data_IF_079890418319
#
_entry.id   IF_079890418319
#
_cell.length_a   1.000
_cell.length_b   1.000
_cell.length_c   1.000
_cell.angle_alpha   90.00
_cell.angle_beta   90.00
_cell.angle_gamma   90.00
#
_symmetry.space_group_name_H-M   'P 1'
#
loop_
_entity.id
_entity.type
_entity.pdbx_description
1 polymer ?
#
# COMPACT_ATOMS: atom_id res chain seq x y z
N UNK A 1 -6.86 11.93 -18.99
CA UNK A 1 -6.48 12.58 -17.82
C UNK A 1 -7.65 11.53 -16.71
N UNK A 2 -7.23 10.50 -15.81
CA UNK A 2 -7.45 9.70 -15.51
C UNK A 2 -7.97 10.25 -13.74
N UNK A 3 -9.28 10.94 -13.37
CA UNK A 3 -9.00 11.24 -11.67
C UNK A 3 -9.47 10.21 -11.19
N UNK A 4 -8.80 10.04 -10.22
CA UNK A 4 -9.36 8.94 -9.02
C UNK A 4 -9.46 9.52 -7.71
N UNK A 5 -10.42 9.37 -6.84
CA UNK A 5 -10.90 10.16 -5.76
C UNK A 5 -10.92 8.90 -4.58
N UNK A 6 -10.54 9.11 -3.87
CA UNK A 6 -10.17 8.64 -2.29
C UNK A 6 -11.24 9.27 -1.59
N UNK A 7 -12.05 9.29 -1.15
CA UNK A 7 -12.70 9.66 0.33
C UNK A 7 -12.91 8.91 1.62
N UNK A 8 -11.49 9.31 2.62
CA UNK A 8 -11.03 8.50 3.68
C UNK A 8 -12.17 9.27 5.11
N UNK A 9 -12.95 8.70 5.72
CA UNK A 9 -13.39 9.15 7.23
C UNK A 9 -12.95 8.42 8.40
N UNK A 10 -12.09 9.23 9.15
CA UNK A 10 -11.75 8.49 10.36
C UNK A 10 -12.28 8.50 11.65
N UNK A 11 -12.09 7.47 12.30
CA UNK A 11 -13.15 7.32 13.94
C UNK A 11 -11.72 7.68 14.88
N UNK A 12 -11.74 8.88 15.14
CA UNK A 12 -10.13 8.69 16.27
C UNK A 12 -10.90 8.48 17.50
N UNK A 13 -11.79 7.36 17.86
CA UNK A 13 -12.11 6.99 19.09
C UNK A 13 -11.99 5.63 19.08
N UNK A 14 -11.73 4.91 17.85
CA UNK A 14 -11.58 3.35 17.52
C UNK A 14 -10.51 3.14 17.53
N UNK A 15 -10.42 1.78 17.45
CA UNK A 15 -8.78 1.44 17.32
C UNK A 15 -8.81 0.21 16.25
N UNK A 16 -7.88 0.06 15.64
CA UNK A 16 -7.51 -1.42 14.66
C UNK A 16 -8.25 -2.55 15.24
N UNK A 17 -8.64 -3.57 14.48
CA UNK A 17 -9.46 -4.48 14.87
C UNK A 17 -8.61 -5.19 15.56
N UNK A 18 -7.00 -5.25 15.45
CA UNK A 18 -6.36 -5.56 15.87
C UNK A 18 -4.98 -4.98 16.28
N UNK A 19 -3.98 -5.00 17.26
CA UNK A 19 -3.16 -4.14 17.23
C UNK A 19 -1.84 -5.07 16.32
N UNK A 20 -1.96 -6.11 16.05
CA UNK A 20 -0.67 -6.65 15.01
C UNK A 20 -1.81 -6.57 13.42
N UNK A 21 -0.85 -5.99 12.52
CA UNK A 21 -1.72 -5.71 11.47
C UNK A 21 -1.33 -6.97 10.45
N UNK A 22 -0.62 -7.77 10.69
CA UNK A 22 -0.71 -9.37 10.42
C UNK A 22 -1.71 -10.10 10.70
N UNK A 23 -2.60 -9.80 11.62
CA UNK A 23 -4.38 -10.30 11.69
C UNK A 23 -5.20 -9.98 11.08
N UNK A 24 -5.42 -10.40 9.53
CA UNK A 24 -6.42 -10.19 8.76
C UNK A 24 -7.80 -10.34 9.40
N UNK A 25 -8.38 -9.48 8.81
CA UNK A 25 -10.31 -9.08 9.32
C UNK A 25 -10.70 -9.00 8.02
N UNK A 26 -12.35 -8.97 8.38
CA UNK A 26 -13.15 -9.52 7.04
C UNK A 26 -13.49 -8.32 6.62
N UNK A 27 -14.39 -8.35 5.44
CA UNK A 27 -14.47 -6.82 4.55
C UNK A 27 -12.93 -6.29 3.43
N UNK A 28 -12.72 -5.47 3.33
CA UNK A 28 -11.82 -5.29 2.67
C UNK A 28 -10.43 -5.89 2.75
N UNK A 29 -9.71 -6.21 1.64
CA UNK A 29 -8.10 -7.13 2.41
C UNK A 29 -7.31 -5.46 2.17
N UNK A 30 -7.16 -4.97 0.61
CA UNK A 30 -6.12 -4.16 0.58
C UNK A 30 -6.87 -3.24 -0.09
N UNK A 31 -6.23 -1.68 -0.28
CA UNK A 31 -6.35 -1.13 -1.33
C UNK A 31 -4.90 -0.59 -2.04
N UNK A 32 -5.24 -0.63 -3.45
CA UNK A 32 -3.77 -0.53 -4.38
C UNK A 32 -4.16 0.74 -4.72
N UNK A 33 -2.80 1.94 -5.29
CA UNK A 33 -2.56 2.58 -5.95
C UNK A 33 -1.71 2.06 -7.37
N UNK A 34 -1.97 2.34 -8.27
CA UNK A 34 -1.32 2.29 -9.47
C UNK A 34 0.06 3.61 -10.10
N UNK A 35 1.27 3.31 -9.98
CA UNK A 35 1.89 4.44 -10.23
C UNK A 35 2.79 3.43 -11.69
N UNK A 36 3.01 5.00 -12.61
CA UNK A 36 3.91 5.05 -13.28
C UNK A 36 5.29 3.96 -13.14
N UNK A 37 5.87 3.20 -14.09
CA UNK A 37 6.69 2.38 -13.72
C UNK A 37 8.19 3.01 -13.61
N UNK A 38 8.51 3.95 -13.81
CA UNK A 38 9.52 4.55 -13.44
C UNK A 38 9.66 5.62 -12.16
N UNK A 39 8.61 5.65 -11.75
CA UNK A 39 8.22 6.31 -10.32
C UNK A 39 8.27 5.05 -9.37
N UNK A 40 8.13 3.98 -9.34
CA UNK A 40 8.37 3.02 -8.47
C UNK A 40 9.31 2.93 -7.45
N UNK A 41 10.54 2.62 -7.90
CA UNK A 41 11.80 3.02 -6.82
C UNK A 41 11.87 3.82 -5.96
N UNK A 42 11.49 5.24 -6.46
CA UNK A 42 11.34 6.77 -5.91
C UNK A 42 10.04 5.97 -4.91
N UNK A 43 8.67 5.24 -4.95
CA UNK A 43 8.05 5.06 -3.86
C UNK A 43 8.81 4.02 -3.16
N UNK A 44 9.72 3.55 -3.12
CA UNK A 44 10.49 3.00 -2.40
C UNK A 44 11.15 3.42 -1.06
N UNK A 45 11.40 4.55 -2.17
CA UNK A 45 12.89 5.13 -1.47
C UNK A 45 11.61 6.19 -0.34
N UNK A 46 10.73 6.79 -0.98
CA UNK A 46 10.14 7.25 0.07
C UNK A 46 9.63 6.39 1.21
N UNK A 47 9.15 5.53 0.76
CA UNK A 47 8.46 4.42 2.17
C UNK A 47 9.95 4.26 3.46
N UNK A 48 10.90 3.86 2.71
CA UNK A 48 11.93 3.84 3.30
C UNK A 48 12.27 4.82 4.41
N UNK A 49 12.84 6.01 3.78
CA UNK A 49 12.46 7.72 4.39
C UNK A 49 11.81 7.64 5.57
N UNK A 50 10.75 7.29 5.78
CA UNK A 50 9.64 7.80 6.30
C UNK A 50 9.45 6.70 7.82
N UNK A 51 10.48 5.60 7.52
CA UNK A 51 10.51 4.39 7.81
C UNK A 51 9.47 3.72 8.31
N UNK A 52 8.22 3.46 6.87
CA UNK A 52 7.52 2.63 7.21
C UNK A 52 7.80 1.00 6.80
N UNK A 53 7.14 0.41 7.68
CA UNK A 53 7.66 -1.45 7.63
C UNK A 53 6.74 -1.81 6.40
N UNK A 54 7.38 -2.35 5.78
CA UNK A 54 7.16 -3.09 4.34
C UNK A 54 6.53 -4.56 5.14
N UNK A 55 5.04 -4.87 4.81
CA UNK A 55 4.81 -6.17 5.06
C UNK A 55 5.13 -7.23 4.07
N UNK A 56 5.48 -6.90 2.68
CA UNK A 56 5.98 -7.84 2.08
C UNK A 56 7.51 -7.58 0.67
N UNK A 57 8.05 -8.40 0.57
CA UNK A 57 9.26 -8.04 0.07
C UNK A 57 8.88 -7.52 -1.12
N UNK A 58 9.14 -5.71 -1.47
CA UNK A 58 9.23 -5.22 -3.12
C UNK A 58 8.95 -6.70 -4.46
N UNK A 59 7.91 -7.06 -4.57
CA UNK A 59 7.67 -8.53 -6.07
C UNK A 59 7.85 -8.11 -7.15
N UNK A 60 8.63 -8.66 -8.05
CA UNK A 60 8.47 -8.55 -9.38
C UNK A 60 8.43 -9.92 -10.39
N UNK A 61 7.03 -9.73 -11.05
CA UNK A 61 6.68 -10.70 -11.91
C UNK A 61 6.79 -9.53 -13.43
N UNK A 62 5.87 -10.78 -14.46
CA UNK A 62 6.40 -11.07 -15.64
C UNK A 62 4.97 -9.21 -15.62
N UNK A 63 4.27 -9.29 -14.90
CA UNK A 63 3.21 -8.63 -15.27
C UNK A 63 3.17 -6.98 -14.65
N UNK A 64 4.53 -6.85 -13.73
CA UNK A 64 4.51 -5.68 -13.09
C UNK A 64 5.44 -5.69 -11.56
N UNK A 65 5.35 -4.81 -10.86
CA UNK A 65 6.03 -4.45 -9.88
C UNK A 65 4.99 -4.19 -8.54
N UNK A 66 5.27 -4.59 -7.23
CA UNK A 66 4.20 -4.64 -6.31
C UNK A 66 4.73 -4.16 -4.93
N UNK A 67 4.50 -3.20 -4.38
CA UNK A 67 4.63 -3.38 -2.97
C UNK A 67 3.54 -3.21 -1.74
N UNK A 68 3.48 -3.81 -0.85
CA UNK A 68 2.38 -3.86 0.04
C UNK A 68 3.03 -3.00 1.49
N UNK A 69 2.23 -2.67 2.55
CA UNK A 69 2.60 -2.18 3.66
C UNK A 69 1.40 -1.54 4.12
N UNK A 70 1.67 -1.10 5.42
CA UNK A 70 0.50 -0.79 5.97
C UNK A 70 -0.02 0.65 6.78
N UNK A 71 -1.01 1.15 6.99
CA UNK A 71 -1.27 2.68 7.02
C UNK A 71 -1.09 2.55 8.62
N UNK A 72 -1.85 3.66 9.09
CA UNK A 72 -1.49 4.25 10.60
C UNK A 72 -2.40 3.17 11.45
N UNK A 73 -3.85 2.57 10.38
CA UNK A 73 -4.67 1.97 11.10
C UNK A 73 -4.46 0.43 11.13
N UNK A 74 -3.09 -0.11 10.40
CA UNK A 74 -3.08 -1.40 10.11
C UNK A 74 -3.62 -2.40 8.75
N UNK A 75 -4.46 -1.17 7.85
CA UNK A 75 -4.89 -1.54 6.78
C UNK A 75 -3.49 -1.86 5.50
N UNK A 76 -4.30 -2.51 5.17
CA UNK A 76 -3.16 -3.29 4.01
C UNK A 76 -3.18 -2.17 2.45
N UNK A 77 -2.05 -1.05 2.28
CA UNK A 77 -1.61 -0.83 0.94
C UNK A 77 -0.97 -1.17 0.47
N UNK A 78 -1.16 -1.00 -0.98
CA UNK A 78 -0.34 -1.45 -2.49
C UNK A 78 -0.19 -0.70 -2.99
N UNK A 79 1.23 -0.53 -3.44
CA UNK A 79 1.33 0.44 -4.82
C UNK A 79 2.09 -0.41 -6.08
N UNK A 80 1.43 -0.56 -7.07
CA UNK A 80 1.35 -1.51 -7.64
C UNK A 80 2.49 -0.27 -9.09
N UNK A 81 3.01 -1.40 -10.17
CA UNK A 81 2.91 -0.55 -11.46
C UNK A 81 3.18 -2.01 -12.84
N UNK A 82 2.62 -1.11 -13.74
CA UNK A 82 2.97 -2.19 -14.97
C UNK A 82 4.19 -2.38 -15.63
N UNK A 83 4.48 -3.18 -16.04
CA UNK A 83 6.08 -3.61 -16.66
C UNK A 83 6.38 -2.81 -17.81
N UNK A 84 7.62 -2.37 -17.46
CA UNK A 84 8.43 -1.26 -18.16
C UNK A 84 8.74 -1.80 -19.23
N UNK A 85 8.65 -1.53 -20.64
CA UNK A 85 8.45 -1.96 -21.68
C UNK A 85 10.40 -1.43 -22.45
#
# INVERSE_FOLDING_TARGET
MRLSLIDLFGEPDLNPPDDNPEIAFTRANYLAFDIAPEGFDFALEVLQSQGITIASEPVTRPTGRGVYFYDPDGFIVEIRCDPAF
#
